data_IF_487474247986
#
_entry.id   IF_487474247986
#
_cell.length_a   1.000
_cell.length_b   1.000
_cell.length_c   1.000
_cell.angle_alpha   90.00
_cell.angle_beta   90.00
_cell.angle_gamma   90.00
#
_symmetry.space_group_name_H-M   'P 1'
#
loop_
_entity.id
_entity.type
_entity.pdbx_description
1 polymer ?
#
# COMPACT_ATOMS: atom_id res chain seq x y z
N UNK A 1 56.56 -21.03 -3.71
CA UNK A 1 56.23 -20.00 -3.02
C UNK A 1 55.02 -19.93 -3.95
N UNK A 2 53.50 -19.95 -3.57
CA UNK A 2 52.41 -20.15 -4.18
C UNK A 2 51.86 -18.48 -3.53
N UNK A 3 51.60 -18.04 -4.20
CA UNK A 3 50.51 -16.74 -4.37
C UNK A 3 49.33 -17.37 -4.62
N UNK A 4 48.68 -16.98 -3.64
CA UNK A 4 46.72 -17.73 -3.58
C UNK A 4 46.49 -15.98 -4.40
N UNK A 5 45.38 -15.59 -5.33
CA UNK A 5 45.12 -14.45 -5.69
C UNK A 5 44.03 -14.22 -4.64
N UNK A 6 44.57 -12.51 -4.12
CA UNK A 6 43.08 -12.22 -2.80
C UNK A 6 41.77 -12.16 -3.85
N UNK A 7 41.07 -12.42 -2.96
CA UNK A 7 39.61 -11.99 -3.66
C UNK A 7 39.30 -10.85 -3.69
N UNK A 8 38.74 -11.15 -5.09
CA UNK A 8 38.00 -9.54 -5.73
C UNK A 8 37.00 -9.12 -4.96
N UNK A 9 37.19 -8.14 -4.31
CA UNK A 9 36.09 -6.96 -3.69
C UNK A 9 35.04 -7.16 -4.86
N UNK A 10 34.19 -7.55 -4.74
CA UNK A 10 32.44 -7.65 -5.14
C UNK A 10 32.40 -6.32 -4.62
N UNK A 11 32.50 -4.91 -4.98
CA UNK A 11 31.86 -3.86 -4.66
C UNK A 11 30.49 -3.95 -5.44
N UNK A 12 29.47 -4.05 -4.64
CA UNK A 12 27.82 -4.00 -5.06
C UNK A 12 28.05 -2.59 -6.03
N UNK A 13 27.92 -2.47 -7.25
CA UNK A 13 27.57 -1.46 -8.07
C UNK A 13 26.75 -0.84 -7.77
N UNK A 14 26.39 0.83 -6.83
CA UNK A 14 25.40 1.46 -6.49
C UNK A 14 23.73 1.38 -7.29
N UNK A 15 23.91 1.10 -8.89
CA UNK A 15 22.94 0.85 -9.37
C UNK A 15 21.99 -0.49 -9.25
N UNK A 16 22.74 -1.75 -8.22
CA UNK A 16 22.25 -2.70 -7.94
C UNK A 16 21.63 -2.22 -6.61
N UNK A 17 21.88 -1.49 -5.67
CA UNK A 17 21.44 -1.29 -4.50
C UNK A 17 20.48 -0.61 -4.72
N UNK A 18 20.56 0.53 -5.59
CA UNK A 18 19.02 1.07 -5.88
C UNK A 18 17.74 0.51 -7.06
N UNK A 19 18.34 -1.00 -7.18
CA UNK A 19 17.49 -1.64 -8.00
C UNK A 19 16.82 -2.28 -6.93
N UNK A 20 17.32 -2.90 -5.77
CA UNK A 20 16.95 -3.47 -4.52
C UNK A 20 16.02 -2.54 -3.66
N UNK A 21 16.44 -1.28 -3.52
CA UNK A 21 15.51 -0.39 -2.94
C UNK A 21 14.43 0.04 -3.72
N UNK A 22 14.40 0.03 -4.88
CA UNK A 22 13.27 -0.27 -5.94
C UNK A 22 12.75 -0.82 -5.96
N UNK A 23 12.84 -2.24 -5.51
CA UNK A 23 11.92 -3.53 -5.30
C UNK A 23 11.26 -3.30 -3.56
N UNK A 24 12.31 -3.33 -2.82
CA UNK A 24 11.49 -3.05 -1.81
C UNK A 24 10.29 -2.27 -1.77
N UNK A 25 10.32 -1.17 -2.13
CA UNK A 25 9.56 0.14 -1.75
C UNK A 25 8.33 -0.45 -2.80
N UNK A 26 8.53 -1.14 -3.83
CA UNK A 26 7.31 -1.78 -4.69
C UNK A 26 6.49 -2.90 -3.80
N UNK A 27 7.18 -3.36 -3.21
CA UNK A 27 6.73 -4.64 -2.47
C UNK A 27 5.65 -3.83 -0.99
N UNK A 28 6.26 -2.72 -0.51
CA UNK A 28 5.78 -1.74 0.77
C UNK A 28 4.77 -1.12 -0.12
N UNK A 29 4.62 -1.01 -1.20
CA UNK A 29 3.43 -0.34 -2.11
C UNK A 29 2.10 -1.03 -2.13
N UNK A 30 2.51 -2.39 -2.51
CA UNK A 30 1.48 -3.53 -2.86
C UNK A 30 0.63 -4.18 -1.36
N UNK A 31 1.98 -3.81 -0.44
CA UNK A 31 0.86 -4.23 0.86
C UNK A 31 0.82 -3.39 1.44
N UNK A 32 0.29 -1.96 1.34
CA UNK A 32 -0.04 -0.62 1.70
C UNK A 32 -1.36 -1.01 1.26
N UNK A 33 -1.30 -1.14 -0.68
CA UNK A 33 -2.81 -1.41 -1.15
C UNK A 33 -3.22 -2.81 -0.68
N UNK A 34 -3.57 -3.34 -0.29
CA UNK A 34 -3.88 -4.63 -0.30
C UNK A 34 -4.79 -4.14 1.33
N UNK A 35 -3.51 -3.81 2.48
CA UNK A 35 -4.25 -3.02 3.61
C UNK A 35 -5.45 -1.88 3.02
N UNK A 36 -5.02 -1.56 2.20
CA UNK A 36 -6.29 -0.36 2.22
C UNK A 36 -7.56 -1.28 1.68
N UNK A 37 -7.58 -2.13 0.64
CA UNK A 37 -8.85 -2.58 0.11
C UNK A 37 -9.36 -3.49 1.39
N UNK A 38 -8.35 -4.40 2.44
CA UNK A 38 -8.63 -5.02 3.77
C UNK A 38 -9.75 -3.88 4.30
N UNK A 39 -9.61 -2.81 4.25
CA UNK A 39 -10.01 -1.63 5.43
C UNK A 39 -11.10 -1.20 4.67
N UNK A 40 -11.33 -0.88 3.38
CA UNK A 40 -12.22 -0.51 2.44
C UNK A 40 -13.65 -1.93 2.56
N UNK A 41 -13.10 -2.84 2.48
CA UNK A 41 -13.89 -4.20 2.55
C UNK A 41 -14.49 -3.46 4.17
N UNK A 42 -14.30 -3.69 5.25
CA UNK A 42 -14.13 -3.44 6.91
C UNK A 42 -15.58 -2.54 6.40
N UNK A 43 -15.13 -1.07 5.88
CA UNK A 43 -15.93 -0.33 5.93
C UNK A 43 -17.56 -0.49 5.84
N UNK A 44 -17.12 -1.06 3.99
CA UNK A 44 -18.66 -1.41 3.51
C UNK A 44 -19.34 -2.14 4.37
N UNK A 45 -18.69 -3.73 4.90
CA UNK A 45 -19.49 -4.38 5.29
C UNK A 45 -20.41 -3.61 6.91
N UNK A 46 -19.37 -2.98 7.89
CA UNK A 46 -20.12 -2.52 8.88
C UNK A 46 -20.84 -1.32 8.11
N UNK A 47 -20.78 -0.63 7.01
CA UNK A 47 -22.22 0.62 6.54
C UNK A 47 -23.10 -0.55 6.18
N UNK A 48 -23.10 -1.85 5.62
CA UNK A 48 -24.07 -2.36 5.36
C UNK A 48 -24.86 -3.11 6.71
N UNK A 49 -24.08 -3.49 7.65
CA UNK A 49 -24.90 -3.77 9.14
C UNK A 49 -25.36 -2.65 9.67
N UNK A 50 -24.95 -1.31 9.75
CA UNK A 50 -25.84 -0.08 10.27
C UNK A 50 -27.06 -0.40 9.41
N UNK A 51 -26.90 -0.27 8.23
CA UNK A 51 -28.23 0.07 7.43
C UNK A 51 -29.63 -1.09 7.47
N UNK A 52 -28.98 -2.62 8.45
CA UNK A 52 -30.19 -3.43 9.17
C UNK A 52 -30.60 -2.48 10.74
N UNK A 53 -29.68 -1.47 11.17
CA UNK A 53 -30.20 -0.95 12.20
C UNK A 53 -30.72 0.30 12.60
N UNK A 54 -31.51 0.70 13.66
CA UNK A 54 -32.67 1.88 13.67
C UNK A 54 -31.59 2.79 12.88
N UNK A 55 -32.00 3.67 12.20
CA UNK A 55 -31.40 4.76 11.28
C UNK A 55 -30.82 6.05 12.48
N UNK A 56 -31.81 6.56 13.01
CA UNK A 56 -31.81 7.42 13.92
C UNK A 56 -30.30 7.40 15.06
N UNK A 57 -30.09 5.85 15.25
CA UNK A 57 -29.44 6.15 16.90
C UNK A 57 -27.61 6.04 15.77
N UNK A 58 -27.71 5.66 14.53
CA UNK A 58 -26.55 5.64 14.18
C UNK A 58 -26.05 6.74 12.54
N UNK A 59 -26.89 7.28 12.58
CA UNK A 59 -26.62 8.41 11.72
C UNK A 59 -25.25 9.08 11.41
N UNK A 60 -24.83 9.71 12.47
CA UNK A 60 -23.58 9.98 12.75
C UNK A 60 -22.39 9.09 12.76
N UNK A 61 -22.42 7.67 13.20
CA UNK A 61 -21.41 6.55 12.92
C UNK A 61 -21.10 6.17 10.93
N UNK A 62 -22.36 5.89 10.29
CA UNK A 62 -22.59 5.87 9.05
C UNK A 62 -22.08 7.17 8.23
N UNK A 63 -22.16 8.62 8.96
CA UNK A 63 -21.42 9.57 8.11
C UNK A 63 -19.99 9.10 8.01
N UNK A 64 -19.28 9.03 9.36
CA UNK A 64 -17.80 8.45 9.62
C UNK A 64 -16.95 7.52 8.55
N UNK A 65 -17.79 6.51 8.84
CA UNK A 65 -17.83 5.30 7.91
C UNK A 65 -17.63 5.62 6.25
N UNK A 66 -18.77 6.40 6.08
CA UNK A 66 -18.80 6.91 4.31
C UNK A 66 -17.04 7.63 4.41
N UNK A 67 -16.81 8.88 5.14
CA UNK A 67 -15.78 10.11 5.24
C UNK A 67 -14.88 8.65 4.78
N UNK A 68 -14.34 7.59 6.04
CA UNK A 68 -13.03 6.94 5.75
C UNK A 68 -13.09 6.09 4.61
N UNK A 69 -14.54 5.81 4.10
CA UNK A 69 -14.18 4.82 2.55
C UNK A 69 -13.86 6.21 1.43
N UNK A 70 -14.31 7.21 1.60
CA UNK A 70 -13.64 8.30 1.08
C UNK A 70 -12.23 8.43 0.46
N UNK A 71 -12.36 8.44 1.46
CA UNK A 71 -10.42 8.66 2.04
C UNK A 71 -9.46 7.76 1.80
N UNK A 72 -10.19 6.15 1.94
CA UNK A 72 -9.51 5.12 1.74
C UNK A 72 -9.05 4.98 -0.02
N UNK A 73 -10.55 5.24 -0.88
CA UNK A 73 -10.60 5.72 -2.04
C UNK A 73 -9.72 6.69 -2.61
N UNK A 74 -9.39 7.68 -2.05
CA UNK A 74 -8.82 8.68 -2.81
C UNK A 74 -6.96 8.25 -2.51
N UNK A 75 -6.85 7.52 -1.31
CA UNK A 75 -5.32 7.28 -1.24
C UNK A 75 -5.03 5.74 -2.39
N UNK A 76 -6.36 5.10 -2.60
CA UNK A 76 -6.20 4.42 -3.89
C UNK A 76 -5.54 4.61 -4.98
N UNK A 77 -6.68 6.00 -5.19
CA UNK A 77 -6.39 6.35 -6.71
C UNK A 77 -5.28 7.24 -6.68
N UNK A 78 -4.45 7.50 -5.49
CA UNK A 78 -3.42 8.01 -5.44
C UNK A 78 -2.15 7.30 -6.08
N UNK A 79 -2.21 5.55 -5.23
CA UNK A 79 -1.52 4.61 -5.43
C UNK A 79 -1.63 4.37 -6.96
N UNK A 80 -2.69 4.59 -7.96
CA UNK A 80 -2.54 3.73 -9.27
C UNK A 80 -2.00 4.62 -9.86
N UNK A 81 -2.59 6.45 -9.48
CA UNK A 81 -1.60 6.90 -10.94
C UNK A 81 -0.31 6.72 -10.20
N UNK A 82 0.36 6.81 -9.16
CA UNK A 82 2.30 7.08 -8.98
C UNK A 82 2.23 5.66 -9.66
N UNK A 83 1.73 4.41 -9.58
CA UNK A 83 2.16 3.37 -10.39
C UNK A 83 2.30 3.58 -11.81
N UNK A 84 1.48 4.43 -12.44
CA UNK A 84 1.16 4.70 -14.09
C UNK A 84 2.48 5.74 -14.03
N UNK A 85 2.77 6.02 -13.15
CA UNK A 85 3.62 7.47 -13.82
C UNK A 85 5.28 6.66 -13.59
N UNK A 86 5.32 5.82 -12.66
CA UNK A 86 6.27 5.19 -12.41
C UNK A 86 6.92 3.97 -13.71
N UNK A 87 5.70 3.81 -14.34
CA UNK A 87 6.26 2.74 -15.19
C UNK A 87 5.74 3.44 -16.79
N UNK A 88 5.93 4.89 -16.88
CA UNK A 88 6.15 5.52 -18.17
C UNK A 88 7.29 6.19 -18.34
#
# INVERSE_FOLDING_TARGET
MSMQPSPANVHPTASGDLARLVAAYAVELDARRENLLADRAGYVTKLADLASLDPLDFTGLAHLYREHLRQIDALLEELATNAVTALA
#
